data_IF_315107163929
#
_entry.id   IF_315107163929
#
_cell.length_a   1.000
_cell.length_b   1.000
_cell.length_c   1.000
_cell.angle_alpha   90.00
_cell.angle_beta   90.00
_cell.angle_gamma   90.00
#
_symmetry.space_group_name_H-M   'P 1'
#
loop_
_entity.id
_entity.type
_entity.pdbx_description
1 polymer ?
#
# COMPACT_ATOMS: atom_id res chain seq x y z
N UNK A 1 -54.66 -41.05 -17.27
CA UNK A 1 -54.93 -39.38 -17.23
C UNK A 1 -53.73 -38.66 -16.33
N UNK A 2 -52.97 -38.16 -17.13
CA UNK A 2 -51.81 -37.93 -16.40
C UNK A 2 -51.37 -36.60 -15.58
N UNK A 3 -51.39 -37.03 -14.25
CA UNK A 3 -50.13 -36.23 -13.39
C UNK A 3 -49.28 -36.76 -12.23
N UNK A 4 -47.90 -36.16 -12.80
CA UNK A 4 -46.50 -37.02 -11.97
C UNK A 4 -45.35 -36.28 -12.19
N UNK A 5 -45.15 -35.11 -12.20
CA UNK A 5 -43.88 -33.85 -12.01
C UNK A 5 -42.71 -35.29 -11.93
N UNK A 6 -41.69 -35.25 -12.70
CA UNK A 6 -40.02 -35.41 -11.50
C UNK A 6 -39.27 -34.99 -12.71
N UNK A 7 -38.71 -33.90 -12.34
CA UNK A 7 -37.09 -33.22 -12.31
C UNK A 7 -36.41 -33.41 -13.78
N UNK A 8 -35.72 -32.16 -14.35
CA UNK A 8 -35.02 -32.04 -14.61
C UNK A 8 -33.87 -31.88 -13.66
N UNK A 9 -32.59 -32.49 -13.84
CA UNK A 9 -31.54 -32.52 -12.69
C UNK A 9 -30.46 -31.48 -13.17
N UNK A 10 -30.55 -30.65 -13.71
CA UNK A 10 -29.52 -29.24 -13.50
C UNK A 10 -28.80 -29.13 -12.40
N UNK A 11 -27.23 -30.00 -12.49
CA UNK A 11 -26.48 -30.22 -12.29
C UNK A 11 -25.45 -28.89 -12.26
N UNK A 12 -25.69 -28.28 -11.07
CA UNK A 12 -25.40 -27.17 -10.88
C UNK A 12 -23.69 -27.47 -10.14
N UNK A 13 -22.74 -27.43 -11.51
CA UNK A 13 -20.88 -26.95 -11.48
C UNK A 13 -21.21 -26.08 -9.96
N UNK A 14 -21.26 -26.05 -8.49
CA UNK A 14 -20.84 -24.76 -8.03
C UNK A 14 -18.99 -25.00 -8.26
N UNK A 15 -18.32 -24.15 -9.13
CA UNK A 15 -17.02 -23.98 -9.18
C UNK A 15 -16.66 -23.11 -7.87
N UNK A 16 -16.65 -23.67 -6.18
CA UNK A 16 -16.01 -23.09 -5.73
C UNK A 16 -14.33 -22.80 -6.27
N UNK A 17 -14.69 -20.99 -6.77
CA UNK A 17 -13.74 -20.15 -6.83
C UNK A 17 -13.46 -19.82 -4.83
N UNK A 18 -12.28 -20.65 -4.44
CA UNK A 18 -12.30 -20.60 -3.03
C UNK A 18 -10.86 -18.94 -3.98
N UNK A 19 -11.43 -18.01 -3.95
CA UNK A 19 -10.78 -16.34 -4.35
C UNK A 19 -9.93 -16.70 -2.71
N UNK A 20 -8.13 -16.83 -3.36
CA UNK A 20 -7.27 -16.09 -2.02
C UNK A 20 -7.98 -14.68 -1.59
N UNK A 21 -8.75 -14.48 -0.48
CA UNK A 21 -8.63 -13.06 -0.21
C UNK A 21 -7.07 -13.07 0.46
N UNK A 22 -6.05 -12.07 -0.70
CA UNK A 22 -5.39 -11.53 -0.46
C UNK A 22 -5.82 -10.47 0.74
N UNK A 23 -5.71 -10.31 1.79
CA UNK A 23 -5.89 -9.01 2.44
C UNK A 23 -4.67 -8.03 1.94
N UNK A 24 -4.76 -7.71 1.08
CA UNK A 24 -4.17 -6.07 0.60
C UNK A 24 -4.02 -5.59 2.29
N UNK A 25 -3.18 -5.77 2.99
CA UNK A 25 -2.45 -5.08 3.96
C UNK A 25 -2.50 -3.47 3.41
N UNK A 26 -4.43 -3.00 4.28
CA UNK A 26 -4.53 -1.65 3.58
C UNK A 26 -3.74 -0.57 5.23
N UNK A 27 -2.94 0.40 4.72
CA UNK A 27 -2.14 0.86 5.70
C UNK A 27 -3.10 2.68 5.75
N UNK A 28 -3.35 3.11 6.43
CA UNK A 28 -4.44 4.30 6.72
C UNK A 28 -3.28 5.38 7.89
N UNK A 29 -3.29 6.46 7.56
CA UNK A 29 -3.20 7.79 7.99
C UNK A 29 -3.41 9.16 7.53
N UNK A 30 -3.85 9.81 8.39
CA UNK A 30 -3.92 11.26 8.23
C UNK A 30 -2.24 12.08 8.09
N UNK A 31 -2.59 12.55 7.08
CA UNK A 31 -1.61 13.73 6.58
C UNK A 31 -2.14 15.13 6.16
N UNK A 32 -1.04 16.13 7.09
CA UNK A 32 -1.54 17.00 6.93
C UNK A 32 -0.31 18.35 5.65
N UNK A 33 -1.19 18.83 4.93
CA UNK A 33 -0.33 19.81 4.13
C UNK A 33 -0.09 20.92 3.63
N UNK A 34 0.55 21.47 3.29
CA UNK A 34 0.32 23.02 3.66
C UNK A 34 0.81 23.19 2.16
N UNK A 35 0.54 23.46 0.84
CA UNK A 35 0.98 23.69 -0.14
C UNK A 35 2.15 24.93 -0.35
N UNK A 36 2.41 25.41 0.40
CA UNK A 36 3.40 26.69 0.28
C UNK A 36 4.24 26.69 1.00
N UNK A 37 4.12 25.43 1.80
CA UNK A 37 5.84 24.39 2.61
C UNK A 37 6.85 23.89 1.65
N UNK A 38 8.15 24.26 2.53
CA UNK A 38 8.47 23.68 1.57
C UNK A 38 8.64 22.47 1.14
N UNK A 39 9.50 22.01 0.39
CA UNK A 39 9.54 20.18 -0.06
C UNK A 39 10.03 19.75 1.23
N UNK A 40 11.14 19.87 1.61
CA UNK A 40 12.13 18.64 2.48
C UNK A 40 11.37 19.25 4.02
N UNK A 41 10.22 20.08 4.16
CA UNK A 41 9.89 20.43 5.39
C UNK A 41 8.48 19.44 5.28
N UNK A 42 8.01 19.26 4.23
CA UNK A 42 6.70 18.88 4.19
C UNK A 42 6.80 17.26 3.79
N UNK A 43 8.14 16.94 3.21
CA UNK A 43 8.16 15.51 3.33
C UNK A 43 8.82 15.07 4.86
N UNK A 44 9.20 15.94 5.45
CA UNK A 44 9.88 15.08 7.17
C UNK A 44 8.72 15.14 8.02
N UNK A 45 7.74 16.30 7.66
CA UNK A 45 6.16 15.99 8.22
C UNK A 45 5.77 15.01 7.82
N UNK A 46 5.78 14.15 6.37
CA UNK A 46 5.20 13.27 6.37
C UNK A 46 5.98 12.17 6.67
N UNK A 47 7.30 12.06 6.97
CA UNK A 47 8.01 10.63 7.09
C UNK A 47 8.19 10.29 9.08
N UNK A 48 7.48 11.37 9.72
CA UNK A 48 7.36 11.65 11.14
C UNK A 48 6.05 11.06 11.47
N UNK A 49 4.75 11.37 10.46
CA UNK A 49 3.46 11.05 10.47
C UNK A 49 3.27 9.14 10.21
N UNK A 50 4.05 8.81 8.95
CA UNK A 50 4.10 7.60 8.40
C UNK A 50 4.93 6.94 9.82
N UNK A 51 6.01 7.17 10.18
CA UNK A 51 6.74 6.71 11.46
C UNK A 51 6.03 6.21 12.49
N UNK A 52 4.93 6.92 12.59
CA UNK A 52 4.42 7.46 14.25
C UNK A 52 3.20 6.23 13.81
N UNK A 53 2.27 6.13 12.91
CA UNK A 53 1.14 5.32 12.07
C UNK A 53 1.87 3.99 12.18
N UNK A 54 3.21 3.77 11.69
CA UNK A 54 3.09 2.29 11.20
C UNK A 54 3.84 1.94 12.90
N UNK A 55 3.70 2.14 13.57
CA UNK A 55 4.62 1.78 15.03
C UNK A 55 4.01 0.36 15.51
N UNK A 56 4.35 -0.76 14.97
CA UNK A 56 3.93 -1.77 15.99
C UNK A 56 4.88 -2.16 16.82
N UNK A 57 3.79 -2.68 17.95
CA UNK A 57 4.35 -3.30 19.45
C UNK A 57 4.39 -4.78 18.79
N UNK A 58 6.15 -4.90 19.58
CA UNK A 58 6.49 -5.99 19.26
C UNK A 58 5.67 -7.39 19.91
N UNK A 59 4.78 -6.80 20.70
CA UNK A 59 3.83 -8.23 20.93
C UNK A 59 2.89 -8.35 20.11
N UNK A 60 2.48 -7.32 18.92
CA UNK A 60 1.69 -8.22 17.89
C UNK A 60 2.07 -8.50 17.03
N UNK A 61 3.54 -9.05 16.43
CA UNK A 61 4.01 -9.73 15.47
C UNK A 61 5.00 -10.87 16.21
N UNK A 62 5.43 -11.76 15.48
CA UNK A 62 6.09 -13.06 15.82
C UNK A 62 7.33 -13.00 15.48
N UNK A 63 8.10 -11.52 16.20
CA UNK A 63 9.24 -11.01 16.00
C UNK A 63 9.97 -9.93 15.53
N UNK A 64 10.95 -9.57 16.07
CA UNK A 64 11.74 -8.67 15.32
C UNK A 64 11.92 -8.03 14.03
N UNK A 65 12.18 -9.36 13.36
CA UNK A 65 12.45 -9.26 12.08
C UNK A 65 11.48 -8.91 11.48
N UNK A 66 10.13 -9.72 11.57
CA UNK A 66 8.20 -9.41 11.52
C UNK A 66 8.28 -8.00 11.23
N UNK A 67 8.63 -7.23 12.75
CA UNK A 67 8.25 -5.86 13.18
C UNK A 67 8.93 -5.13 12.29
N UNK A 68 10.16 -5.05 12.09
CA UNK A 68 11.09 -3.91 10.85
C UNK A 68 10.62 -3.81 9.80
N UNK A 69 10.01 -4.94 9.10
CA UNK A 69 9.77 -5.95 7.68
C UNK A 69 7.96 -4.91 7.56
N UNK A 70 7.62 -5.00 8.47
CA UNK A 70 5.61 -4.80 8.36
C UNK A 70 5.97 -2.62 8.64
N UNK A 71 6.90 -2.92 9.27
CA UNK A 71 6.90 -1.27 9.83
C UNK A 71 7.54 -0.41 8.55
N UNK A 72 8.55 -0.90 7.92
CA UNK A 72 9.25 -0.48 6.53
C UNK A 72 8.21 -0.37 5.42
N UNK A 73 7.10 -1.54 5.13
CA UNK A 73 6.06 -1.57 4.01
C UNK A 73 4.97 -0.58 4.50
N UNK A 74 4.70 -0.81 5.98
CA UNK A 74 3.77 0.28 5.62
C UNK A 74 4.32 1.82 5.49
N UNK A 75 5.50 2.17 5.81
CA UNK A 75 6.11 3.69 6.02
C UNK A 75 6.29 4.08 4.09
N UNK A 76 6.50 2.69 3.88
CA UNK A 76 6.93 2.92 2.27
C UNK A 76 5.20 3.05 1.55
N UNK A 77 4.64 2.21 2.06
CA UNK A 77 3.06 2.49 1.31
C UNK A 77 2.27 4.05 1.56
N UNK A 78 3.04 4.45 2.75
CA UNK A 78 1.69 5.45 3.59
C UNK A 78 2.62 6.85 2.63
N UNK A 79 3.84 6.77 2.60
CA UNK A 79 5.10 7.62 1.86
C UNK A 79 4.22 8.21 0.39
N UNK A 80 4.50 6.77 0.00
CA UNK A 80 3.94 6.84 -1.72
C UNK A 80 2.94 7.42 -1.68
N UNK A 81 1.32 6.88 -1.25
CA UNK A 81 0.19 7.48 -1.27
C UNK A 81 0.33 9.20 -0.64
N UNK A 82 0.42 9.35 0.34
CA UNK A 82 0.69 10.68 0.94
C UNK A 82 1.23 11.63 -0.37
N UNK A 83 2.11 11.54 -1.28
CA UNK A 83 3.25 12.27 -1.72
C UNK A 83 2.46 12.34 -2.95
N UNK A 84 1.89 11.03 -3.81
CA UNK A 84 0.97 11.20 -4.87
C UNK A 84 -0.42 12.23 -4.69
N UNK A 85 -1.22 11.73 -3.48
CA UNK A 85 -2.27 12.72 -3.17
C UNK A 85 -1.68 14.17 -2.93
N UNK A 86 -0.45 14.54 -2.98
CA UNK A 86 -0.47 15.93 -3.02
C UNK A 86 -0.39 16.82 -4.55
N UNK A 87 -0.08 16.05 -5.36
CA UNK A 87 0.42 16.18 -6.77
C UNK A 87 0.95 17.37 -7.14
N UNK A 88 2.13 17.69 -6.40
CA UNK A 88 2.96 18.40 -6.21
C UNK A 88 4.52 17.61 -7.21
N UNK A 89 4.51 17.96 -7.87
CA UNK A 89 5.88 17.13 -8.86
C UNK A 89 7.27 17.35 -8.65
N UNK A 90 7.31 18.36 -7.92
CA UNK A 90 8.70 18.44 -7.14
C UNK A 90 8.81 17.55 -5.99
N UNK A 91 7.41 17.46 -5.23
CA UNK A 91 7.87 16.37 -3.78
C UNK A 91 7.70 14.66 -4.49
N UNK A 92 7.03 14.60 -5.50
CA UNK A 92 6.91 13.17 -6.19
C UNK A 92 8.11 12.79 -6.60
N UNK A 93 9.19 13.60 -6.90
CA UNK A 93 10.64 14.02 -7.86
C UNK A 93 11.56 13.76 -6.77
N UNK A 94 11.32 14.16 -5.11
CA UNK A 94 11.81 14.55 -4.24
C UNK A 94 11.85 13.01 -3.39
N UNK A 95 10.69 12.49 -3.64
CA UNK A 95 10.39 11.14 -3.55
C UNK A 95 11.38 9.89 -3.93
N UNK A 96 11.00 9.93 -5.36
CA UNK A 96 11.53 9.14 -6.02
C UNK A 96 12.81 8.73 -6.32
N UNK A 97 13.47 9.90 -5.70
CA UNK A 97 14.97 10.37 -5.78
C UNK A 97 15.66 9.71 -4.64
N UNK A 98 14.76 9.51 -3.59
CA UNK A 98 15.35 8.80 -2.29
C UNK A 98 14.65 7.35 -1.87
N UNK A 99 13.76 6.77 -2.84
CA UNK A 99 12.99 5.31 -2.82
C UNK A 99 13.94 4.53 -4.10
N UNK A 100 14.36 5.17 -4.92
CA UNK A 100 14.89 4.62 -6.45
C UNK A 100 16.34 3.85 -6.04
N UNK A 101 16.73 2.35 -6.12
CA UNK A 101 17.84 2.18 -6.49
C UNK A 101 18.88 2.68 -7.29
N UNK A 102 20.29 3.46 -6.86
CA UNK A 102 20.66 4.14 -7.85
C UNK A 102 21.07 3.62 -9.29
N UNK A 103 20.83 2.13 -9.49
CA UNK A 103 20.73 1.84 -10.45
C UNK A 103 19.76 1.83 -11.57
N UNK A 104 18.52 2.47 -11.08
CA UNK A 104 17.36 3.01 -12.26
C UNK A 104 17.86 4.14 -12.40
N UNK A 105 18.12 5.24 -11.57
CA UNK A 105 18.61 6.62 -11.98
C UNK A 105 19.03 6.59 -13.03
N UNK A 106 20.18 5.92 -13.13
CA UNK A 106 21.47 5.67 -14.44
C UNK A 106 20.83 5.16 -15.44
N UNK A 107 20.03 4.22 -15.65
CA UNK A 107 19.06 3.93 -17.08
C UNK A 107 18.32 5.16 -17.66
N UNK A 108 17.43 5.83 -16.48
CA UNK A 108 16.45 7.29 -16.85
C UNK A 108 18.20 8.17 -17.73
N UNK A 109 18.85 8.22 -17.71
CA UNK A 109 19.84 8.83 -18.14
C UNK A 109 20.38 8.83 -19.83
N UNK A 110 20.09 7.39 -19.96
CA UNK A 110 20.64 7.24 -21.37
C UNK A 110 19.45 6.81 -22.38
N UNK A 111 18.26 7.29 -22.05
CA UNK A 111 17.15 7.81 -23.60
C UNK A 111 16.98 8.69 -23.32
#
# INVERSE_FOLDING_TARGET
>A
MPSLFKTLIAASALVALTGAASADETFIADFEFTPDAPVDVTYANFEKTAKKACRVESRMVGGIAARVQIEKLCREHLMTDAVAATKMDALIAYHEGRTLPETKLELASRN
#
